data_IF_170599384347
#
_entry.id   IF_170599384347
#
_cell.length_a   1.000
_cell.length_b   1.000
_cell.length_c   1.000
_cell.angle_alpha   90.00
_cell.angle_beta   90.00
_cell.angle_gamma   90.00
#
_symmetry.space_group_name_H-M   'P 1'
#
loop_
_entity.id
_entity.type
_entity.pdbx_description
1 polymer ?
#
# COMPACT_ATOMS: atom_id res chain seq x y z
N UNK A 1 29.57 -17.07 2.51
CA UNK A 1 28.23 -17.18 2.64
C UNK A 1 27.82 -18.65 2.68
N UNK A 2 27.33 -19.10 2.89
CA UNK A 2 26.64 -20.61 3.01
C UNK A 2 25.65 -20.91 2.00
N UNK A 3 25.75 -21.95 0.89
CA UNK A 3 24.97 -21.62 0.10
C UNK A 3 23.44 -22.12 0.49
N UNK A 4 22.56 -22.30 1.61
CA UNK A 4 21.33 -21.66 1.92
C UNK A 4 20.97 -20.53 1.75
N UNK A 5 22.04 -19.29 2.57
CA UNK A 5 21.94 -18.27 2.58
C UNK A 5 21.95 -17.55 0.76
N UNK A 6 22.70 -18.09 0.18
CA UNK A 6 22.40 -17.75 -1.57
C UNK A 6 21.23 -17.92 -1.95
N UNK A 7 20.65 -19.04 -1.68
CA UNK A 7 19.62 -19.13 -1.71
C UNK A 7 19.01 -18.60 -1.77
N UNK A 8 18.46 -18.29 -0.27
CA UNK A 8 17.29 -17.26 0.77
C UNK A 8 17.76 -15.88 -0.32
N UNK A 9 18.40 -15.59 0.17
CA UNK A 9 18.97 -13.92 -0.80
C UNK A 9 18.70 -14.06 -2.11
N UNK A 10 18.76 -15.10 -3.35
CA UNK A 10 18.13 -15.07 -4.43
C UNK A 10 16.36 -15.00 -4.48
N UNK A 11 15.62 -16.16 -4.07
CA UNK A 11 14.41 -15.93 -3.56
C UNK A 11 13.84 -14.89 -3.31
N UNK A 12 14.70 -14.40 -1.89
CA UNK A 12 14.11 -12.80 -1.50
C UNK A 12 14.13 -11.83 -2.26
N UNK A 13 15.11 -11.82 -3.59
CA UNK A 13 15.30 -10.94 -4.61
C UNK A 13 14.46 -11.15 -5.45
N UNK A 14 14.24 -12.64 -5.80
CA UNK A 14 13.08 -12.68 -6.77
C UNK A 14 11.33 -12.59 -6.15
N UNK A 15 11.40 -12.63 -5.04
CA UNK A 15 10.03 -12.25 -4.59
C UNK A 15 9.85 -10.85 -4.32
N UNK A 16 10.96 -9.85 -4.07
CA UNK A 16 11.28 -8.63 -4.14
C UNK A 16 11.13 -7.71 -5.43
N UNK A 17 11.52 -8.26 -6.35
CA UNK A 17 11.51 -7.55 -7.56
C UNK A 17 9.91 -7.99 -8.40
N UNK A 18 9.51 -9.12 -7.98
CA UNK A 18 8.16 -9.28 -8.49
C UNK A 18 6.75 -8.58 -7.60
N UNK A 19 7.75 -8.55 -6.59
CA UNK A 19 6.34 -7.16 -6.28
C UNK A 19 6.03 -5.80 -6.57
N UNK A 20 8.01 -5.63 -6.86
CA UNK A 20 7.73 -4.01 -7.60
C UNK A 20 7.35 -4.25 -8.92
N UNK A 21 7.72 -5.07 -9.36
CA UNK A 21 6.78 -5.25 -11.05
C UNK A 21 5.51 -5.29 -10.73
N UNK A 22 4.76 -6.07 -9.88
CA UNK A 22 3.68 -6.38 -10.15
C UNK A 22 2.70 -4.59 -9.67
N UNK A 23 3.75 -3.80 -8.89
CA UNK A 23 2.89 -2.36 -8.48
C UNK A 23 3.37 -1.24 -9.77
N UNK A 24 4.51 -1.60 -10.47
CA UNK A 24 4.82 -1.01 -11.36
C UNK A 24 3.80 -1.32 -12.78
N UNK A 25 3.46 -2.70 -12.97
CA UNK A 25 2.04 -2.44 -13.68
C UNK A 25 1.20 -1.82 -13.61
N UNK A 26 0.29 -2.24 -12.29
CA UNK A 26 -0.81 -1.27 -12.07
C UNK A 26 -0.74 0.25 -11.78
N UNK A 27 0.19 0.50 -11.93
CA UNK A 27 0.56 2.07 -12.44
C UNK A 27 0.51 2.38 -13.38
N UNK A 28 0.67 1.47 -14.21
CA UNK A 28 0.17 1.76 -16.12
C UNK A 28 -1.64 2.23 -15.77
N UNK A 29 -2.62 1.57 -14.73
CA UNK A 29 -3.62 2.51 -14.97
C UNK A 29 -3.85 3.99 -14.76
N UNK A 30 -3.08 4.53 -13.46
CA UNK A 30 -3.21 5.66 -13.10
C UNK A 30 -3.31 6.76 -14.51
N UNK A 31 -1.89 6.88 -15.89
CA UNK A 31 -1.65 7.64 -16.50
C UNK A 31 -3.16 7.40 -17.54
N UNK A 32 -3.88 6.32 -17.52
CA UNK A 32 -4.97 5.97 -18.34
C UNK A 32 -6.28 6.50 -17.89
N UNK A 33 -6.46 6.07 -16.25
CA UNK A 33 -7.89 6.15 -15.85
C UNK A 33 -7.91 7.68 -15.50
N UNK A 34 -7.15 8.25 -15.35
CA UNK A 34 -7.10 10.05 -14.86
C UNK A 34 -7.30 10.79 -16.79
N UNK A 35 -7.11 9.49 -17.40
CA UNK A 35 -7.49 10.46 -18.65
C UNK A 35 -8.99 10.06 -19.27
N UNK A 36 -9.28 9.22 -18.73
CA UNK A 36 -10.94 8.43 -19.54
C UNK A 36 -12.01 8.71 -18.16
N UNK A 37 -11.48 9.01 -16.88
CA UNK A 37 -12.60 9.60 -15.88
C UNK A 37 -12.51 10.89 -15.28
N UNK A 38 -13.50 11.23 -14.84
CA UNK A 38 -13.60 12.67 -14.34
C UNK A 38 -12.84 12.49 -12.86
N UNK A 39 -12.76 13.56 -12.26
CA UNK A 39 -11.95 13.83 -11.05
C UNK A 39 -12.91 13.37 -9.78
N UNK A 40 -14.18 13.37 -9.89
CA UNK A 40 -14.66 12.19 -8.79
C UNK A 40 -14.97 10.98 -9.09
N UNK A 41 -15.52 10.79 -10.26
CA UNK A 41 -15.44 9.39 -10.19
C UNK A 41 -13.71 8.44 -9.98
N UNK A 42 -12.84 8.90 -10.23
CA UNK A 42 -10.99 8.67 -9.67
C UNK A 42 -11.54 8.54 -8.38
N UNK A 43 -12.04 9.79 -7.75
CA UNK A 43 -12.03 9.89 -6.47
C UNK A 43 -12.75 8.45 -5.90
N UNK A 44 -13.79 7.93 -6.01
CA UNK A 44 -14.05 6.95 -5.50
C UNK A 44 -13.47 5.70 -5.73
N UNK A 45 -12.96 5.93 -6.82
CA UNK A 45 -11.84 4.77 -6.80
C UNK A 45 -10.84 4.58 -6.23
N UNK A 46 -10.49 5.92 -5.86
CA UNK A 46 -9.28 6.09 -4.82
C UNK A 46 -9.30 5.93 -3.50
N UNK A 47 -10.59 6.07 -3.51
CA UNK A 47 -11.32 6.10 -1.59
C UNK A 47 -11.60 4.21 -1.24
N UNK A 48 -11.98 3.96 -2.30
CA UNK A 48 -12.27 2.04 -2.38
C UNK A 48 -11.25 1.38 -2.26
N UNK A 49 -10.24 1.78 -3.14
CA UNK A 49 -8.74 1.43 -2.72
C UNK A 49 -8.02 1.74 -1.83
N UNK A 50 -8.31 2.56 -0.84
CA UNK A 50 -7.78 2.29 0.50
C UNK A 50 -8.37 1.78 0.96
N UNK A 51 -9.96 1.60 1.44
CA UNK A 51 -10.62 0.58 1.94
C UNK A 51 -10.29 -1.17 2.05
N UNK A 52 -9.72 -1.37 0.67
CA UNK A 52 -9.29 -2.75 0.07
C UNK A 52 -8.08 -3.38 1.32
N UNK A 53 -6.94 -2.54 1.02
CA UNK A 53 -6.50 -3.22 1.87
C UNK A 53 -6.16 -3.59 4.20
N UNK A 54 -6.91 -2.27 4.39
CA UNK A 54 -7.56 -1.92 5.77
C UNK A 54 -8.75 -3.11 5.76
N UNK A 55 -9.70 -3.69 4.64
CA UNK A 55 -10.19 -4.95 5.27
C UNK A 55 -9.68 -6.02 4.82
N UNK A 56 -8.82 -6.04 4.06
CA UNK A 56 -7.95 -7.21 4.16
C UNK A 56 -7.25 -7.95 5.23
N UNK A 57 -6.65 -6.69 5.95
CA UNK A 57 -5.57 -6.67 6.79
C UNK A 57 -6.85 -7.40 8.27
N UNK A 58 -8.11 -6.83 8.54
CA UNK A 58 -8.98 -7.98 8.96
C UNK A 58 -8.90 -9.14 8.91
N UNK A 59 -9.57 -9.19 7.54
CA UNK A 59 -10.02 -10.75 7.45
C UNK A 59 -8.78 -11.93 7.37
N UNK A 60 -7.24 -11.50 6.63
CA UNK A 60 -6.72 -12.35 7.21
C UNK A 60 -5.81 -13.00 8.49
N UNK A 61 -6.32 -11.82 9.48
CA UNK A 61 -6.15 -12.04 10.93
C UNK A 61 -4.91 -12.29 11.35
N UNK A 62 -3.54 -11.79 10.31
CA UNK A 62 -2.53 -12.05 10.40
C UNK A 62 -2.04 -13.24 10.02
N UNK A 63 -3.17 -14.06 9.79
CA UNK A 63 -2.35 -15.88 9.50
C UNK A 63 -1.23 -15.97 8.92
N UNK A 64 -1.38 -14.74 7.88
CA UNK A 64 -0.12 -15.67 6.86
C UNK A 64 1.30 -15.64 7.96
N UNK A 65 1.90 -14.51 8.62
CA UNK A 65 3.02 -15.18 9.67
C UNK A 65 2.60 -16.11 10.94
N UNK A 66 1.26 -16.33 11.00
CA UNK A 66 1.00 -17.70 12.32
C UNK A 66 1.78 -18.90 10.91
N UNK A 67 0.66 -19.00 10.19
CA UNK A 67 1.40 -20.04 9.14
C UNK A 67 2.91 -20.56 8.99
N UNK A 68 3.52 -19.62 8.48
CA UNK A 68 5.17 -19.11 8.08
C UNK A 68 5.79 -19.94 9.74
N UNK A 69 5.26 -19.59 11.10
CA UNK A 69 6.11 -19.63 12.32
C UNK A 69 5.58 -21.38 12.76
N UNK A 70 4.15 -21.78 12.65
CA UNK A 70 3.35 -23.03 12.70
C UNK A 70 4.37 -24.27 11.49
N UNK A 71 3.71 -23.77 10.48
CA UNK A 71 4.39 -24.23 8.73
C UNK A 71 6.19 -25.19 9.20
N UNK A 72 6.81 -24.35 9.60
CA UNK A 72 8.19 -23.97 9.93
C UNK A 72 8.41 -25.05 10.87
N UNK A 73 7.65 -25.03 12.07
CA UNK A 73 8.01 -25.66 13.13
C UNK A 73 7.49 -27.29 13.13
N UNK A 74 6.77 -27.57 11.91
CA UNK A 74 6.23 -28.50 11.58
C UNK A 74 6.98 -30.09 11.28
N UNK A 75 6.92 -31.21 12.08
CA UNK A 75 7.87 -32.21 12.06
C UNK A 75 7.65 -33.03 10.69
N UNK A 76 6.43 -33.01 10.08
CA UNK A 76 6.45 -33.41 8.78
C UNK A 76 5.37 -32.56 7.63
N UNK A 77 5.45 -33.46 6.11
CA UNK A 77 4.63 -32.73 5.13
C UNK A 77 3.09 -33.09 5.45
N UNK A 78 2.33 -33.97 6.46
CA UNK A 78 1.17 -34.09 7.21
C UNK A 78 0.65 -33.33 8.33
N UNK A 79 1.84 -32.35 8.81
CA UNK A 79 1.27 -31.36 9.94
C UNK A 79 1.38 -30.11 9.43
N UNK A 80 2.40 -30.20 7.96
CA UNK A 80 2.16 -28.84 7.58
C UNK A 80 0.32 -28.71 6.42
N UNK A 81 0.58 -29.78 6.18
CA UNK A 81 -0.75 -29.74 5.66
C UNK A 81 -1.96 -29.44 6.45
N UNK A 82 -1.99 -29.79 7.58
CA UNK A 82 -3.12 -29.31 8.79
C UNK A 82 -2.87 -28.38 8.94
N UNK A 83 -1.75 -27.72 9.16
CA UNK A 83 -1.57 -26.09 9.72
C UNK A 83 -2.21 -25.32 8.56
N UNK A 84 -1.85 -25.62 7.02
CA UNK A 84 -2.08 -24.73 5.67
C UNK A 84 -3.77 -25.06 6.11
N UNK A 85 -4.52 -26.37 6.12
CA UNK A 85 -5.68 -26.09 6.21
C UNK A 85 -6.06 -25.65 7.22
N UNK A 86 -6.14 -26.02 8.55
CA UNK A 86 -6.64 -24.69 9.52
C UNK A 86 -6.26 -22.89 9.28
N UNK A 87 -5.21 -22.88 8.44
CA UNK A 87 -5.15 -21.44 8.36
C UNK A 87 -6.37 -20.63 7.13
N UNK A 88 -6.13 -21.71 6.36
CA UNK A 88 -6.98 -21.18 5.54
C UNK A 88 -8.52 -21.50 5.52
N UNK A 89 -9.06 -22.15 6.55
CA UNK A 89 -10.15 -22.79 6.98
C UNK A 89 -10.63 -21.65 7.66
N UNK A 90 -9.66 -20.96 8.72
CA UNK A 90 -10.09 -20.20 9.34
C UNK A 90 -10.21 -18.75 8.96
N UNK A 91 -9.49 -18.18 7.44
CA UNK A 91 -9.78 -17.32 6.59
C UNK A 91 -10.99 -17.44 5.98
N UNK A 92 -11.25 -18.48 5.21
CA UNK A 92 -12.12 -18.65 4.19
C UNK A 92 -13.67 -18.75 4.96
N UNK A 93 -13.45 -19.03 5.96
CA UNK A 93 -14.83 -18.94 7.21
C UNK A 93 -15.12 -17.55 7.16
N UNK A 94 -14.47 -16.58 7.97
CA UNK A 94 -14.21 -15.66 8.21
C UNK A 94 -14.46 -14.07 7.03
N UNK A 95 -14.08 -14.64 5.71
CA UNK A 95 -14.36 -14.05 4.28
C UNK A 95 -15.68 -14.09 3.60
N UNK A 96 -16.28 -15.36 4.15
CA UNK A 96 -17.68 -15.65 3.75
C UNK A 96 -18.53 -15.34 4.59
N UNK A 97 -18.33 -15.26 5.78
CA UNK A 97 -19.07 -14.41 7.17
C UNK A 97 -19.17 -12.70 7.04
N UNK A 98 -18.08 -12.44 6.34
CA UNK A 98 -17.59 -11.04 5.76
C UNK A 98 -18.47 -10.67 4.84
N UNK A 99 -18.86 -11.35 3.59
CA UNK A 99 -19.05 -11.41 2.36
C UNK A 99 -20.79 -11.00 2.03
N UNK A 100 -21.33 -12.51 3.50
CA UNK A 100 -22.80 -12.41 3.88
C UNK A 100 -22.74 -11.63 4.36
N UNK A 101 -21.77 -10.55 5.48
CA UNK A 101 -22.40 -9.26 6.07
C UNK A 101 -23.18 -8.00 4.98
N UNK A 102 -21.59 -8.29 3.94
CA UNK A 102 -21.94 -6.77 3.11
C UNK A 102 -22.61 -7.28 2.21
N UNK A 103 -23.16 -8.34 2.21
CA UNK A 103 -24.61 -8.78 1.09
C UNK A 103 -26.07 -8.14 2.21
N UNK A 104 -26.40 -8.73 2.99
CA UNK A 104 -27.23 -8.13 3.98
C UNK A 104 -27.06 -7.11 4.45
N UNK A 105 -26.17 -5.94 3.84
CA UNK A 105 -26.20 -4.76 4.91
C UNK A 105 -25.36 -3.62 3.71
N UNK A 106 -25.79 -4.33 2.37
CA UNK A 106 -24.88 -3.48 1.26
C UNK A 106 -25.52 -2.05 1.22
N UNK A 107 -26.88 -1.82 1.08
CA UNK A 107 -27.39 -0.35 1.50
C UNK A 107 -27.25 0.57 2.03
N UNK A 108 -27.24 0.11 3.69
CA UNK A 108 -26.81 0.75 4.87
C UNK A 108 -25.10 1.31 4.58
N UNK A 109 -23.78 0.49 4.09
CA UNK A 109 -23.21 0.32 3.99
C UNK A 109 -22.71 1.46 2.46
N UNK A 110 -23.51 1.28 1.77
CA UNK A 110 -23.29 2.38 0.70
C UNK A 110 -23.79 3.95 0.89
N UNK A 111 -25.21 3.73 1.77
CA UNK A 111 -25.56 5.35 2.79
C UNK A 111 -24.50 5.41 3.30
N UNK A 112 -24.06 4.95 4.29
CA UNK A 112 -22.78 5.10 5.45
C UNK A 112 -21.69 6.11 4.36
N UNK A 113 -21.00 5.10 3.58
CA UNK A 113 -19.38 5.52 2.31
C UNK A 113 -19.61 6.36 1.39
N UNK A 114 -21.31 7.25 1.05
CA UNK A 114 -21.53 7.92 0.21
C UNK A 114 -22.25 7.61 -1.40
N UNK A 115 -22.27 6.18 -0.97
CA UNK A 115 -22.52 5.55 -2.31
C UNK A 115 -24.29 5.21 -2.74
N UNK A 116 -25.03 5.69 -1.91
CA UNK A 116 -26.45 5.09 -2.32
C UNK A 116 -26.86 4.80 -3.50
N UNK A 117 -26.27 5.87 -4.60
CA UNK A 117 -27.24 5.64 -5.82
C UNK A 117 -26.16 4.30 -6.44
N UNK A 118 -25.15 3.91 -6.13
CA UNK A 118 -24.46 3.17 -6.35
C UNK A 118 -23.96 1.81 -5.48
N UNK A 119 -24.87 0.93 -4.73
CA UNK A 119 -24.76 0.26 -3.86
C UNK A 119 -23.72 -0.84 -4.69
N UNK A 120 -23.74 -1.56 -6.22
CA UNK A 120 -22.98 -2.58 -6.50
C UNK A 120 -21.70 -2.37 -6.30
N UNK A 121 -21.15 -0.75 -6.07
CA UNK A 121 -19.57 -0.80 -5.40
C UNK A 121 -19.33 -1.64 -4.72
N UNK A 122 -20.02 -1.42 -3.32
CA UNK A 122 -19.95 -2.30 -2.29
C UNK A 122 -19.76 -3.47 -1.99
N UNK A 123 -20.41 -3.93 -2.88
CA UNK A 123 -20.94 -5.65 -2.69
C UNK A 123 -19.58 -6.05 -3.79
N UNK A 124 -19.23 -5.17 -4.46
CA UNK A 124 -18.28 -5.86 -5.41
C UNK A 124 -16.73 -5.56 -5.26
N UNK A 125 -16.75 -4.94 -3.73
CA UNK A 125 -15.76 -4.24 -2.94
C UNK A 125 -15.47 -5.73 -1.99
N UNK A 126 -16.48 -5.76 -1.36
CA UNK A 126 -16.44 -6.72 -0.49
C UNK A 126 -15.99 -8.51 -1.40
N UNK A 127 -16.74 -9.02 -2.26
CA UNK A 127 -16.33 -9.90 -3.09
C UNK A 127 -14.81 -9.52 -3.38
N UNK A 128 -14.24 -8.87 -3.84
CA UNK A 128 -12.49 -8.70 -4.37
C UNK A 128 -12.11 -8.70 -2.86
N UNK A 129 -12.28 -8.20 -1.77
CA UNK A 129 -11.32 -8.46 0.07
C UNK A 129 -11.94 -9.84 0.16
N UNK A 130 -13.30 -10.66 -0.20
CA UNK A 130 -12.60 -11.93 0.60
C UNK A 130 -12.41 -13.06 -0.21
N UNK A 131 -12.51 -12.92 -1.55
CA UNK A 131 -11.69 -13.52 -2.61
C UNK A 131 -9.96 -13.52 -2.51
N UNK A 132 -9.54 -12.34 -2.38
CA UNK A 132 -8.12 -12.02 -2.11
C UNK A 132 -7.51 -12.39 -0.60
N UNK A 133 -8.61 -12.54 0.15
CA UNK A 133 -8.14 -12.88 2.08
C UNK A 133 -7.94 -13.88 1.46
N UNK A 134 -9.39 -15.32 1.04
CA UNK A 134 -8.88 -16.57 0.62
C UNK A 134 -7.79 -17.41 -0.16
N UNK A 135 -7.16 -16.00 -0.54
CA UNK A 135 -6.03 -16.55 -1.78
C UNK A 135 -4.85 -16.09 -1.12
N UNK A 136 -4.57 -15.46 0.26
CA UNK A 136 -3.50 -15.32 0.49
C UNK A 136 -2.57 -16.17 1.65
N UNK A 137 -3.37 -17.62 2.12
CA UNK A 137 -2.90 -18.53 2.54
C UNK A 137 -2.24 -19.39 1.62
N UNK A 138 -2.69 -19.53 1.00
CA UNK A 138 -2.51 -20.53 -0.56
C UNK A 138 -1.31 -19.41 -1.06
N UNK A 139 -1.09 -18.22 -1.38
CA UNK A 139 -0.12 -17.55 -1.66
C UNK A 139 1.25 -17.81 -0.73
N UNK A 140 0.75 -17.75 0.73
CA UNK A 140 2.09 -17.73 1.54
C UNK A 140 2.27 -19.33 1.64
N UNK A 141 1.20 -20.01 0.92
CA UNK A 141 1.90 -21.60 0.89
C UNK A 141 3.04 -21.90 -0.08
N UNK A 142 2.77 -21.66 -1.60
CA UNK A 142 3.47 -21.16 -2.54
C UNK A 142 4.85 -20.59 -2.20
N UNK A 143 5.37 -19.48 -0.84
CA UNK A 143 6.29 -18.93 -0.49
C UNK A 143 6.83 -20.04 0.32
N UNK A 144 6.33 -20.86 1.38
CA UNK A 144 6.95 -21.46 2.11
C UNK A 144 6.94 -22.85 1.23
N UNK A 145 6.80 -23.21 0.44
CA UNK A 145 7.34 -24.01 -0.35
C UNK A 145 8.47 -23.50 -1.77
N UNK A 146 8.95 -22.28 -1.36
CA UNK A 146 10.03 -21.73 -2.59
C UNK A 146 9.57 -21.90 -3.63
N UNK A 147 8.36 -21.75 -4.28
CA UNK A 147 7.92 -22.19 -5.15
C UNK A 147 7.70 -20.85 -6.06
N UNK A 148 8.59 -19.85 -6.02
CA UNK A 148 8.70 -18.14 -6.37
C UNK A 148 7.93 -18.05 -8.23
N UNK A 149 8.27 -18.73 -9.04
CA UNK A 149 7.99 -18.43 -10.45
C UNK A 149 6.08 -18.83 -10.20
N UNK A 150 5.44 -19.89 -9.78
CA UNK A 150 4.28 -19.97 -9.57
C UNK A 150 3.93 -18.47 -8.94
N UNK A 151 4.29 -18.44 -7.91
CA UNK A 151 4.16 -17.04 -7.18
C UNK A 151 3.83 -15.64 -8.17
N UNK A 152 5.41 -15.62 -8.85
CA UNK A 152 4.87 -14.64 -9.60
C UNK A 152 4.27 -14.58 -10.73
N UNK A 153 4.32 -15.66 -11.38
CA UNK A 153 2.93 -15.65 -12.58
C UNK A 153 1.77 -15.42 -12.26
N UNK A 154 1.05 -16.15 -11.51
CA UNK A 154 -0.57 -16.03 -10.60
C UNK A 154 -0.28 -14.41 -10.35
N UNK A 155 0.55 -13.89 -9.65
CA UNK A 155 0.27 -12.35 -9.44
C UNK A 155 0.42 -11.64 -10.81
N UNK A 156 1.29 -11.65 -11.84
CA UNK A 156 1.54 -11.04 -12.97
C UNK A 156 0.27 -11.52 -13.78
N UNK A 157 -0.47 -12.63 -14.23
CA UNK A 157 -1.79 -13.30 -14.40
C UNK A 157 -2.89 -11.71 -14.18
N UNK A 158 -2.91 -12.10 -12.42
CA UNK A 158 -3.92 -11.01 -11.94
C UNK A 158 -4.25 -9.78 -12.28
N UNK A 159 -2.83 -9.53 -12.69
CA UNK A 159 -2.56 -7.74 -13.04
C UNK A 159 -2.92 -7.26 -14.34
N UNK A 160 -2.20 -8.54 -15.07
CA UNK A 160 -2.86 -8.44 -17.07
C UNK A 160 -3.95 -8.55 -17.16
N UNK A 161 -5.08 -9.16 -16.09
CA UNK A 161 -6.42 -9.80 -16.34
C UNK A 161 -7.08 -8.08 -15.81
N UNK A 162 -6.59 -7.70 -14.88
CA UNK A 162 -7.24 -6.11 -14.76
C UNK A 162 -6.88 -5.29 -15.08
N UNK A 163 -5.52 -4.80 -16.01
CA UNK A 163 -5.40 -3.88 -17.00
C UNK A 163 -5.54 -4.42 -18.42
N UNK A 164 -6.09 -5.22 -18.59
CA UNK A 164 -7.09 -5.97 -19.76
C UNK A 164 -7.92 -5.46 -20.20
N UNK A 165 -9.02 -5.62 -18.71
CA UNK A 165 -10.68 -5.49 -18.82
C UNK A 165 -10.25 -4.02 -18.36
N UNK A 166 -9.92 -3.36 -17.98
CA UNK A 166 -9.91 -1.49 -17.88
C UNK A 166 -9.58 -1.52 -18.95
N UNK A 167 -9.09 -1.68 -19.62
CA UNK A 167 -8.64 -0.87 -21.27
C UNK A 167 -9.57 -1.59 -21.94
N UNK A 168 -10.50 -2.70 -21.93
CA UNK A 168 -11.39 -3.07 -22.76
C UNK A 168 -12.82 -2.54 -22.36
N UNK A 169 -13.03 -2.42 -20.96
CA UNK A 169 -14.13 -1.58 -20.35
C UNK A 169 -14.25 0.09 -20.51
N UNK A 170 -13.40 0.81 -20.90
CA UNK A 170 -13.23 2.21 -21.28
C UNK A 170 -12.52 2.60 -22.58
N UNK A 171 -12.10 1.42 -22.97
CA UNK A 171 -11.39 2.27 -24.44
C UNK A 171 -12.46 1.29 -25.97
N UNK A 172 -12.89 0.06 -25.62
CA UNK A 172 -13.26 -0.63 -26.45
C UNK A 172 -14.89 -0.86 -26.72
N UNK A 173 -15.42 -1.28 -25.12
CA UNK A 173 -16.68 -1.50 -24.84
C UNK A 173 -17.88 0.12 -24.93
N UNK A 174 -17.43 1.11 -24.88
CA UNK A 174 -18.37 2.19 -25.49
C UNK A 174 -18.51 2.06 -26.96
N UNK A 175 -17.66 2.07 -27.55
CA UNK A 175 -17.71 2.17 -29.16
C UNK A 175 -18.09 1.00 -29.84
N UNK A 176 -17.96 -0.36 -29.37
CA UNK A 176 -18.73 -1.51 -29.68
C UNK A 176 -20.19 -1.06 -29.15
N UNK A 177 -20.54 -0.75 -28.42
CA UNK A 177 -22.21 -0.32 -27.60
C UNK A 177 -22.59 0.29 -28.71
N UNK A 178 -21.93 1.41 -29.16
CA UNK A 178 -22.29 2.56 -30.11
C UNK A 178 -22.13 2.38 -31.59
N UNK A 179 -21.75 0.84 -31.48
CA UNK A 179 -21.78 0.45 -32.75
C UNK A 179 -23.30 -0.92 -33.21
N UNK A 180 -23.73 -1.04 -31.86
CA UNK A 180 -24.70 -2.55 -31.64
C UNK A 180 -24.62 -3.66 -31.15
N UNK A 181 -22.90 -3.27 -31.31
CA UNK A 181 -22.69 -4.24 -30.37
C UNK A 181 -22.26 -4.31 -29.18
N UNK A 182 -22.75 -5.73 -28.25
CA UNK A 182 -22.87 -5.69 -27.20
C UNK A 182 -23.62 -4.72 -26.59
N UNK A 183 -24.44 -3.45 -26.80
CA UNK A 183 -25.38 -2.85 -26.36
C UNK A 183 -25.56 -3.10 -24.53
N UNK A 184 -26.28 -4.01 -24.37
CA UNK A 184 -26.70 -4.76 -22.88
C UNK A 184 -25.69 -4.91 -22.32
N UNK A 185 -24.11 -4.74 -22.47
CA UNK A 185 -23.14 -4.90 -21.71
C UNK A 185 -22.12 -3.70 -21.19
N UNK A 186 -22.63 -2.39 -21.79
CA UNK A 186 -22.18 -0.89 -21.27
C UNK A 186 -23.20 -0.02 -20.77
N UNK A 187 -22.86 0.18 -19.35
CA UNK A 187 -24.02 1.05 -18.89
C UNK A 187 -23.64 2.04 -18.90
N UNK A 188 -23.36 3.07 -19.00
CA UNK A 188 -22.57 4.67 -18.90
C UNK A 188 -22.89 5.19 -17.29
N UNK A 189 -23.85 4.90 -17.01
CA UNK A 189 -23.94 4.72 -15.05
C UNK A 189 -23.35 3.85 -14.32
N UNK A 190 -22.84 3.06 -15.23
CA UNK A 190 -22.12 2.09 -13.75
C UNK A 190 -20.20 3.00 -13.86
N UNK A 191 -19.93 4.13 -14.47
CA UNK A 191 -19.09 4.85 -14.23
C UNK A 191 -17.60 4.11 -13.62
N UNK A 192 -17.21 4.46 -12.68
CA UNK A 192 -15.92 3.85 -12.10
C UNK A 192 -16.30 2.36 -11.77
N UNK A 193 -17.23 2.23 -11.71
CA UNK A 193 -17.93 0.50 -10.68
C UNK A 193 -17.43 -0.56 -12.01
N UNK A 194 -16.83 -0.18 -13.39
CA UNK A 194 -16.10 -0.92 -14.59
C UNK A 194 -14.62 -1.19 -13.66
N UNK A 195 -13.89 -0.55 -13.19
CA UNK A 195 -12.88 -0.61 -12.40
C UNK A 195 -12.92 -1.80 -11.59
N UNK A 196 -13.99 -1.77 -10.52
CA UNK A 196 -14.58 -3.22 -9.88
C UNK A 196 -14.84 -4.17 -10.40
N UNK A 197 -15.66 -4.15 -11.45
CA UNK A 197 -15.95 -5.04 -12.61
C UNK A 197 -14.31 -6.34 -12.48
N UNK A 198 -13.45 -5.44 -13.00
CA UNK A 198 -12.34 -5.25 -13.59
C UNK A 198 -11.40 -6.01 -12.45
N UNK A 199 -11.38 -5.55 -11.24
CA UNK A 199 -10.51 -6.24 -10.35
C UNK A 199 -10.60 -7.12 -9.54
N UNK A 200 -12.51 -7.58 -9.79
CA UNK A 200 -13.11 -8.31 -9.28
C UNK A 200 -12.83 -9.86 -9.67
N UNK A 201 -13.02 -9.71 -11.14
CA UNK A 201 -12.69 -10.86 -12.18
C UNK A 201 -11.37 -10.98 -12.39
N UNK A 202 -9.99 -10.16 -12.32
CA UNK A 202 -8.82 -10.64 -11.55
C UNK A 202 -8.30 -11.33 -10.68
N UNK A 203 -9.47 -10.82 -9.35
CA UNK A 203 -9.60 -11.57 -7.98
C UNK A 203 -10.07 -13.02 -7.99
N UNK A 204 -10.99 -13.49 -9.26
CA UNK A 204 -11.85 -14.71 -9.22
C UNK A 204 -10.67 -15.39 -10.22
N UNK A 205 -10.08 -15.13 -11.20
CA UNK A 205 -9.39 -15.82 -12.27
C UNK A 205 -8.32 -15.94 -10.93
N UNK A 206 -7.44 -15.41 -10.38
CA UNK A 206 -6.44 -15.57 -9.47
C UNK A 206 -6.95 -16.83 -8.54
N UNK A 207 -8.09 -16.73 -7.81
CA UNK A 207 -8.67 -17.69 -6.76
C UNK A 207 -8.83 -18.86 -7.57
N UNK A 208 -9.71 -19.23 -8.95
CA UNK A 208 -9.68 -20.79 -9.64
C UNK A 208 -8.21 -20.89 -10.65
N UNK A 209 -6.89 -20.48 -10.19
CA UNK A 209 -5.86 -20.24 -10.69
C UNK A 209 -5.34 -21.27 -9.41
N UNK A 210 -5.48 -20.31 -8.41
CA UNK A 210 -4.43 -20.92 -7.07
C UNK A 210 -5.01 -22.27 -6.45
N UNK A 211 -6.57 -22.18 -6.87
CA UNK A 211 -6.89 -23.75 -6.15
C UNK A 211 -6.47 -25.13 -6.68
N UNK A 212 -6.26 -25.40 -7.57
CA UNK A 212 -5.26 -26.19 -8.03
C UNK A 212 -3.81 -27.04 -7.41
N UNK A 213 -3.12 -25.42 -7.01
CA UNK A 213 -1.86 -25.39 -6.38
C UNK A 213 -2.15 -25.75 -4.74
N UNK A 214 -3.34 -25.91 -4.14
CA UNK A 214 -3.53 -26.28 -3.11
C UNK A 214 -3.47 -27.86 -2.76
N UNK A 215 -2.97 -28.76 -3.74
CA UNK A 215 -2.63 -30.20 -3.75
C UNK A 215 -3.98 -31.20 -3.24
N UNK A 216 -4.95 -30.64 -3.55
CA UNK A 216 -6.26 -31.41 -3.01
C UNK A 216 -6.25 -31.05 -1.26
N UNK A 217 -5.59 -30.64 -0.65
CA UNK A 217 -6.00 -30.04 1.19
C UNK A 217 -7.20 -29.66 0.86
N UNK A 218 -8.40 -29.44 1.33
CA UNK A 218 -9.57 -28.66 1.81
C UNK A 218 -9.63 -27.97 2.64
N UNK A 219 -9.77 -26.95 2.86
CA UNK A 219 -9.57 -26.08 4.48
C UNK A 219 -10.22 -26.56 5.42
N UNK A 220 -10.26 -26.63 6.35
CA UNK A 220 -10.69 -27.38 7.24
C UNK A 220 -10.06 -26.99 8.94
N UNK A 221 -10.89 -26.60 9.79
CA UNK A 221 -10.43 -25.87 10.96
C UNK A 221 -10.30 -26.87 12.20
N UNK A 222 -9.00 -27.18 12.73
CA UNK A 222 -8.39 -27.76 13.70
C UNK A 222 -8.94 -26.98 14.93
N UNK A 223 -9.72 -27.29 15.81
CA UNK A 223 -9.77 -26.04 17.09
C UNK A 223 -8.50 -25.94 17.66
N UNK A 224 -7.98 -26.77 18.45
CA UNK A 224 -6.33 -26.80 18.81
C UNK A 224 -5.61 -25.30 18.42
N UNK A 225 -5.33 -26.22 17.03
CA UNK A 225 -4.51 -25.34 16.02
C UNK A 225 -5.20 -23.97 15.53
N UNK A 226 -6.17 -23.95 16.00
CA UNK A 226 -7.15 -22.43 15.29
C UNK A 226 -6.86 -21.72 17.01
N UNK A 227 -6.99 -21.95 17.71
CA UNK A 227 -6.65 -21.48 19.25
C UNK A 227 -5.00 -21.12 19.01
N UNK A 228 -4.10 -21.68 19.02
CA UNK A 228 -3.02 -21.76 18.57
C UNK A 228 -2.01 -20.55 17.82
N UNK A 229 -3.14 -20.48 17.03
CA UNK A 229 -2.75 -19.77 15.55
C UNK A 229 -3.26 -18.17 15.72
N UNK A 230 -4.12 -18.14 16.53
CA UNK A 230 -4.46 -17.21 16.49
C UNK A 230 -4.26 -16.24 17.79
N UNK A 231 -3.78 -16.97 18.57
CA UNK A 231 -3.22 -16.09 20.12
C UNK A 231 -2.00 -15.35 19.52
N UNK A 232 -1.15 -16.59 19.03
CA UNK A 232 0.01 -15.57 18.15
C UNK A 232 -0.29 -14.38 16.77
N UNK A 233 -1.26 -14.69 16.07
CA UNK A 233 -1.17 -13.79 15.01
C UNK A 233 -2.38 -12.19 15.59
N UNK A 234 -2.76 -12.43 16.83
CA UNK A 234 -4.06 -10.90 16.96
C UNK A 234 -2.70 -10.04 17.19
N UNK A 235 -1.49 -10.41 17.89
CA UNK A 235 -0.77 -8.98 18.35
C UNK A 235 -0.44 -8.56 16.99
N UNK A 236 -0.12 -9.28 15.61
CA UNK A 236 0.40 -8.90 14.67
C UNK A 236 -0.87 -8.35 13.74
N UNK A 237 -2.09 -8.63 13.83
CA UNK A 237 -3.16 -8.15 13.19
C UNK A 237 -3.12 -6.84 13.83
N UNK A 238 -3.39 -6.04 15.32
CA UNK A 238 -3.54 -4.80 15.74
C UNK A 238 -2.58 -4.14 15.47
N UNK A 239 -0.94 -4.71 14.82
CA UNK A 239 -0.01 -4.18 14.57
C UNK A 239 -0.54 -3.62 12.86
N UNK A 240 -0.72 -4.58 12.02
CA UNK A 240 -1.07 -4.50 10.44
C UNK A 240 -2.63 -3.47 10.43
N UNK A 241 -3.18 -3.19 11.31
CA UNK A 241 -4.48 -2.43 11.63
C UNK A 241 -3.82 -1.05 11.45
N UNK A 242 -3.27 -1.16 12.94
CA UNK A 242 -2.33 0.53 12.98
C UNK A 242 -1.84 0.61 11.71
N UNK A 243 -1.05 -0.04 10.55
CA UNK A 243 -0.28 0.40 9.77
C UNK A 243 -1.59 1.20 9.07
N UNK A 244 -2.29 0.27 8.19
CA UNK A 244 -2.92 0.67 7.25
C UNK A 244 -4.06 1.63 7.36
N UNK A 245 -4.62 1.83 8.98
CA UNK A 245 -5.60 2.55 9.39
C UNK A 245 -5.38 3.90 9.14
N UNK A 246 -3.70 4.47 8.91
CA UNK A 246 -3.28 6.02 8.82
C UNK A 246 -3.89 6.05 7.27
N UNK A 247 -4.19 5.47 6.38
CA UNK A 247 -3.68 5.70 4.65
C UNK A 247 -5.55 5.28 4.29
N UNK A 248 -6.35 4.64 5.07
CA UNK A 248 -7.96 4.60 4.87
C UNK A 248 -7.90 5.76 5.66
N UNK A 249 -7.91 5.89 6.86
CA UNK A 249 -8.49 7.42 7.87
C UNK A 249 -8.36 8.48 6.58
N UNK A 250 -6.86 9.05 6.27
CA UNK A 250 -6.59 10.18 5.74
C UNK A 250 -7.63 10.22 4.57
N UNK A 251 -8.04 9.61 3.37
CA UNK A 251 -8.42 9.72 2.77
C UNK A 251 -10.08 9.70 3.06
N UNK A 252 -10.66 8.79 4.10
CA UNK A 252 -11.82 8.91 4.37
C UNK A 252 -12.30 10.31 5.22
N UNK A 253 -11.49 11.11 6.13
CA UNK A 253 -12.06 12.78 6.53
C UNK A 253 -11.37 13.45 5.38
N UNK A 254 -10.66 13.33 4.51
CA UNK A 254 -10.74 13.74 3.04
C UNK A 254 -12.31 13.97 2.18
N UNK A 255 -12.94 12.93 2.32
CA UNK A 255 -14.15 13.06 2.38
C UNK A 255 -15.56 13.52 3.03
N UNK A 256 -15.41 13.25 4.47
CA UNK A 256 -16.23 13.63 5.69
C UNK A 256 -15.81 15.55 5.66
N UNK A 257 -14.90 15.87 5.71
CA UNK A 257 -14.09 17.18 6.28
C UNK A 257 -14.41 18.18 4.86
N UNK A 258 -14.19 17.57 3.86
CA UNK A 258 -14.18 18.90 2.54
C UNK A 258 -15.52 19.35 2.51
N UNK A 259 -15.82 20.64 2.53
CA UNK A 259 -16.99 21.57 3.05
C UNK A 259 -17.29 21.41 1.19
N UNK A 260 -18.20 21.87 0.66
CA UNK A 260 -19.05 22.05 -0.68
C UNK A 260 -20.11 20.70 -1.16
N UNK A 261 -20.09 20.03 -0.58
CA UNK A 261 -20.92 18.69 -1.08
C UNK A 261 -20.14 17.71 -1.36
N UNK A 262 -20.79 16.54 -1.38
CA UNK A 262 -20.31 14.80 -1.69
C UNK A 262 -19.19 14.73 -3.12
N UNK A 263 -19.69 15.68 -3.99
CA UNK A 263 -19.14 15.60 -5.61
C UNK A 263 -18.19 16.13 -5.51
N UNK A 264 -18.10 17.37 -4.67
CA UNK A 264 -16.63 18.05 -4.81
C UNK A 264 -15.74 17.44 -3.79
N UNK A 265 -16.70 17.06 -2.57
CA UNK A 265 -15.13 16.43 -1.81
C UNK A 265 -14.85 14.69 -2.41
N UNK A 266 -15.16 14.53 -3.35
CA UNK A 266 -14.65 13.04 -4.49
C UNK A 266 -13.86 13.81 -5.27
N UNK A 267 -14.15 15.01 -5.84
CA UNK A 267 -12.84 15.76 -6.84
C UNK A 267 -11.39 16.08 -6.09
N UNK A 268 -12.00 16.28 -4.87
CA UNK A 268 -10.95 16.79 -4.06
C UNK A 268 -9.79 15.33 -4.20
N UNK A 269 -10.64 14.61 -3.67
CA UNK A 269 -9.91 13.00 -3.07
C UNK A 269 -9.61 12.34 -4.41
N UNK A 270 -10.10 12.88 -5.62
CA UNK A 270 -9.61 12.51 -7.13
C UNK A 270 -7.97 13.00 -7.41
N UNK A 271 -8.12 14.23 -7.20
CA UNK A 271 -6.87 14.88 -7.53
C UNK A 271 -6.26 14.26 -6.50
N UNK A 272 -6.09 14.35 -5.11
CA UNK A 272 -5.26 14.01 -3.91
C UNK A 272 -4.50 12.34 -4.55
N UNK A 273 -5.81 11.73 -4.71
CA UNK A 273 -5.15 10.08 -4.98
C UNK A 273 -4.31 9.52 -6.33
N UNK A 274 -4.60 10.81 -7.38
CA UNK A 274 -3.49 10.65 -8.73
C UNK A 274 -2.24 11.26 -8.14
N UNK A 275 -2.19 12.43 -7.43
CA UNK A 275 -0.68 12.79 -7.10
C UNK A 275 0.08 11.47 -5.88
N UNK A 276 -0.83 11.71 -5.02
CA UNK A 276 0.39 10.35 -4.47
C UNK A 276 0.49 9.19 -5.12
N UNK A 277 -0.29 8.88 -6.04
CA UNK A 277 0.94 7.90 -6.67
C UNK A 277 1.51 8.76 -7.93
N UNK A 278 1.61 9.86 -7.89
CA UNK A 278 2.97 10.22 -8.54
C UNK A 278 4.16 10.26 -7.71
N UNK A 279 4.65 10.36 -6.56
CA UNK A 279 5.09 9.55 -5.39
C UNK A 279 5.73 8.26 -5.48
N UNK A 280 5.18 7.44 -5.93
CA UNK A 280 5.19 6.13 -6.08
C UNK A 280 7.02 5.68 -5.75
N UNK A 281 7.74 6.34 -6.80
CA UNK A 281 9.10 5.95 -7.03
C UNK A 281 9.56 5.98 -5.87
N UNK A 282 9.55 7.25 -4.54
CA UNK A 282 9.73 6.99 -3.23
C UNK A 282 8.96 5.89 -2.58
N UNK A 283 8.13 5.82 -2.71
CA UNK A 283 7.77 4.10 -2.09
C UNK A 283 8.31 3.12 -2.35
N UNK A 284 8.55 2.68 -4.19
CA UNK A 284 9.12 1.82 -4.14
C UNK A 284 10.61 1.43 -3.69
N UNK A 285 11.27 2.47 -4.23
CA UNK A 285 12.40 2.76 -3.17
C UNK A 285 12.29 2.38 -1.96
N UNK A 286 11.87 2.87 -1.02
CA UNK A 286 11.37 2.38 0.64
C UNK A 286 11.06 1.59 0.25
N UNK A 287 10.13 0.46 -0.63
CA UNK A 287 9.92 -0.83 -0.04
C UNK A 287 11.18 -1.86 -0.64
N UNK A 288 11.74 -1.17 -1.42
CA UNK A 288 13.14 -2.50 -1.72
C UNK A 288 14.09 -2.08 -0.79
N UNK A 289 14.79 -0.80 0.03
CA UNK A 289 15.45 -0.77 1.07
C UNK A 289 14.72 -1.97 2.13
N UNK A 290 13.27 -1.89 2.76
CA UNK A 290 13.02 -2.83 3.81
C UNK A 290 12.80 -4.34 2.92
N UNK A 291 12.92 -4.65 2.03
CA UNK A 291 13.28 -5.95 1.92
C UNK A 291 14.83 -6.08 1.67
N UNK A 292 15.56 -5.84 1.62
CA UNK A 292 17.50 -5.66 1.56
C UNK A 292 17.55 -5.52 3.13
N UNK A 293 17.00 -4.56 3.89
CA UNK A 293 17.36 -3.87 5.20
C UNK A 293 16.78 -4.84 6.22
N UNK A 294 15.75 -5.40 5.98
CA UNK A 294 14.98 -5.73 6.91
C UNK A 294 15.59 -7.53 7.19
N UNK A 295 15.36 -8.36 6.56
CA UNK A 295 16.22 -9.03 7.06
C UNK A 295 17.89 -9.39 7.31
N UNK A 296 18.78 -8.71 6.94
CA UNK A 296 20.14 -8.17 7.21
C UNK A 296 19.93 -7.53 8.71
N UNK A 297 18.79 -7.20 9.19
CA UNK A 297 19.35 -6.11 10.35
C UNK A 297 18.96 -7.16 11.65
N UNK A 298 17.90 -7.89 11.16
CA UNK A 298 17.23 -9.15 12.14
C UNK A 298 17.84 -10.09 12.18
N UNK A 299 19.02 -10.11 11.10
CA UNK A 299 19.50 -12.01 11.39
C UNK A 299 20.98 -11.53 11.55
N UNK A 300 21.78 -10.78 11.23
CA UNK A 300 23.26 -11.03 11.64
C UNK A 300 23.66 -9.64 12.31
N UNK A 301 23.15 -8.87 13.10
CA UNK A 301 24.05 -7.65 13.52
C UNK A 301 23.34 -7.68 15.37
N UNK A 302 24.53 -7.54 16.24
CA UNK A 302 23.71 -7.79 17.74
C UNK A 302 24.88 -6.67 18.25
N UNK A 303 24.36 -5.39 18.89
CA UNK A 303 25.34 -4.58 20.12
C UNK A 303 25.89 -3.04 18.76
N UNK A 304 27.41 -3.06 19.20
CA UNK A 304 27.45 -2.07 18.22
C UNK A 304 27.78 -2.13 16.96
N UNK A 305 27.99 -3.37 16.77
CA UNK A 305 28.15 -3.42 14.96
C UNK A 305 26.98 -2.61 14.41
N UNK A 306 25.66 -3.29 15.10
CA UNK A 306 24.24 -3.09 14.53
C UNK A 306 24.21 -1.38 14.51
N UNK A 307 24.32 -0.69 15.69
CA UNK A 307 24.21 0.39 15.86
C UNK A 307 24.93 0.92 15.01
N UNK A 308 26.19 1.23 14.25
CA UNK A 308 26.69 1.89 13.34
C UNK A 308 26.29 1.48 12.39
N UNK A 309 26.32 0.32 11.82
CA UNK A 309 25.69 -0.16 10.45
C UNK A 309 24.37 0.11 9.86
N UNK A 310 23.32 0.62 11.06
CA UNK A 310 22.00 1.14 11.10
C UNK A 310 22.29 2.68 10.76
N UNK A 311 22.91 3.05 11.39
CA UNK A 311 23.97 4.91 11.15
C UNK A 311 23.76 5.00 10.00
N UNK A 312 25.08 4.29 9.35
CA UNK A 312 25.32 4.68 8.05
C UNK A 312 24.52 4.12 6.55
N UNK A 313 23.40 3.05 7.04
CA UNK A 313 22.69 2.54 6.45
C UNK A 313 21.37 3.76 6.02
N UNK A 314 21.56 4.36 7.17
CA UNK A 314 20.00 5.49 7.35
C UNK A 314 20.77 6.69 6.45
N UNK A 315 21.91 7.30 6.71
CA UNK A 315 22.45 8.06 5.94
C UNK A 315 22.36 7.94 4.65
N UNK A 316 22.88 6.87 3.85
CA UNK A 316 22.82 6.54 2.72
C UNK A 316 21.06 6.36 1.97
N UNK A 317 20.39 6.06 2.98
CA UNK A 317 18.91 6.05 2.69
C UNK A 317 18.51 7.47 2.63
N UNK A 318 18.79 8.45 3.32
CA UNK A 318 18.60 9.61 3.37
C UNK A 318 19.03 10.25 2.11
N UNK A 319 20.42 10.08 1.42
CA UNK A 319 20.96 10.88 0.14
C UNK A 319 20.62 10.32 -0.98
N UNK A 320 20.39 9.04 -1.04
CA UNK A 320 19.14 8.42 -2.22
C UNK A 320 17.89 9.25 -2.18
N UNK A 321 17.22 9.28 -1.01
CA UNK A 321 15.59 9.65 -0.87
C UNK A 321 15.70 11.11 -1.36
N UNK A 322 16.71 12.05 -0.89
CA UNK A 322 17.01 13.29 -1.58
C UNK A 322 17.38 13.49 -2.73
N UNK A 323 18.14 12.71 -3.60
CA UNK A 323 18.31 12.53 -4.77
C UNK A 323 16.74 12.28 -5.89
N UNK A 324 16.25 11.40 -5.44
CA UNK A 324 14.71 11.21 -5.79
C UNK A 324 14.06 12.50 -5.80
N UNK A 325 14.23 12.96 -4.40
CA UNK A 325 12.78 14.22 -4.02
C UNK A 325 13.64 15.06 -5.23
N UNK A 326 14.43 15.26 -5.23
CA UNK A 326 15.06 16.60 -5.99
C UNK A 326 14.70 16.02 -7.63
N UNK A 327 14.98 14.89 -8.08
CA UNK A 327 14.78 14.40 -9.14
C UNK A 327 13.31 15.07 -9.58
N UNK A 328 12.43 14.39 -9.10
CA UNK A 328 10.57 14.13 -9.32
C UNK A 328 10.53 15.80 -8.61
N UNK A 329 10.53 16.56 -8.38
CA UNK A 329 10.05 17.76 -7.50
C UNK A 329 10.68 18.84 -8.58
N UNK A 330 11.72 18.59 -9.09
CA UNK A 330 12.46 19.56 -10.18
C UNK A 330 11.48 19.42 -11.38
N UNK A 331 11.57 18.43 -11.82
CA UNK A 331 10.71 17.82 -12.94
C UNK A 331 9.81 17.44 -12.95
N UNK A 332 8.85 18.02 -12.03
CA UNK A 332 7.29 17.65 -11.34
C UNK A 332 6.02 18.11 -12.68
N UNK A 333 6.81 19.51 -13.49
CA UNK A 333 5.42 19.17 -14.74
C UNK A 333 5.49 18.44 -16.06
N UNK A 334 6.98 17.69 -15.68
CA UNK A 334 7.29 16.41 -17.11
C UNK A 334 6.31 15.26 -16.50
N UNK A 335 6.71 14.91 -14.97
CA UNK A 335 5.81 13.88 -14.25
C UNK A 335 4.15 14.38 -14.28
N UNK A 336 3.40 15.37 -14.14
CA UNK A 336 2.25 16.16 -14.30
C UNK A 336 1.64 15.61 -15.87
N UNK A 337 2.75 15.06 -16.79
CA UNK A 337 2.04 14.48 -18.47
C UNK A 337 1.74 13.24 -17.50
N UNK A 338 2.15 12.53 -16.77
CA UNK A 338 1.73 11.41 -16.40
C UNK A 338 -0.04 11.34 -16.11
N UNK A 339 -0.02 11.97 -15.43
CA UNK A 339 -1.87 12.73 -15.11
C UNK A 339 -2.94 13.05 -16.73
N UNK A 340 -3.74 12.93 -16.60
CA UNK A 340 -4.93 13.81 -17.33
C UNK A 340 -4.88 15.25 -16.72
N UNK A 341 -5.09 15.95 -17.67
CA UNK A 341 -5.38 17.55 -17.41
C UNK A 341 -5.87 18.24 -16.33
N UNK A 342 -7.23 17.18 -16.24
CA UNK A 342 -8.01 17.70 -15.11
C UNK A 342 -7.24 17.50 -13.85
N UNK A 343 -6.40 16.72 -14.03
CA UNK A 343 -5.29 16.22 -12.32
C UNK A 343 -4.67 17.30 -11.69
N UNK A 344 -4.06 17.84 -12.63
CA UNK A 344 -2.34 18.63 -13.04
C UNK A 344 -2.84 19.45 -12.06
N UNK A 345 -3.29 20.38 -11.66
CA UNK A 345 -3.68 21.52 -10.87
C UNK A 345 -3.03 21.26 -9.35
N UNK A 346 -3.56 20.06 -8.92
CA UNK A 346 -2.91 19.33 -7.72
C UNK A 346 -1.03 18.85 -7.39
N UNK A 347 -0.51 19.08 -9.29
CA UNK A 347 0.95 18.80 -8.93
C UNK A 347 1.94 19.32 -7.98
N UNK A 348 1.00 20.81 -7.56
CA UNK A 348 2.12 21.53 -6.79
C UNK A 348 2.07 20.73 -5.07
N UNK A 349 0.98 19.43 -5.00
CA UNK A 349 1.53 19.31 -3.90
C UNK A 349 2.42 18.35 -3.40
N UNK A 350 3.15 17.39 -4.73
CA UNK A 350 4.28 16.42 -5.12
C UNK A 350 5.17 16.56 -4.36
N UNK A 351 5.36 18.31 -3.80
CA UNK A 351 6.81 17.46 -3.10
C UNK A 351 6.48 17.47 -1.60
N UNK A 352 5.46 17.81 -1.24
CA UNK A 352 4.86 17.36 0.45
C UNK A 352 4.88 16.08 0.44
N UNK A 353 4.00 15.34 -0.93
CA UNK A 353 3.94 13.77 -1.14
C UNK A 353 5.32 13.04 -0.40
N UNK A 354 6.04 13.57 -1.76
CA UNK A 354 7.70 12.88 -1.46
C UNK A 354 8.42 12.79 -0.18
N UNK A 355 8.18 14.49 0.51
CA UNK A 355 8.51 14.68 1.69
C UNK A 355 8.05 13.39 2.80
N UNK A 356 6.98 13.24 3.21
CA UNK A 356 6.08 12.19 3.83
C UNK A 356 6.59 11.27 3.49
N UNK A 357 6.80 10.65 2.08
CA UNK A 357 7.12 9.29 2.00
C UNK A 357 8.83 9.06 2.19
N UNK A 358 9.27 9.99 2.28
CA UNK A 358 10.80 9.88 2.94
C UNK A 358 10.88 10.14 4.04
N UNK A 359 10.35 11.03 4.77
CA UNK A 359 9.92 10.41 6.33
C UNK A 359 9.40 9.10 6.82
N UNK A 360 8.35 8.59 6.01
CA UNK A 360 7.98 7.05 6.21
C UNK A 360 9.13 5.73 6.28
N UNK A 361 9.77 5.96 5.50
CA UNK A 361 10.98 5.10 5.38
C UNK A 361 12.54 5.75 6.41
N UNK A 362 12.08 6.89 7.20
CA UNK A 362 13.13 7.20 7.84
C UNK A 362 12.28 6.40 8.82
N UNK A 363 11.42 6.73 9.45
CA UNK A 363 10.10 5.42 10.32
C UNK A 363 10.74 4.15 10.56
N UNK A 364 10.55 3.67 9.42
CA UNK A 364 10.99 2.32 8.55
C UNK A 364 12.16 1.97 9.05
N UNK A 365 13.33 2.89 8.70
CA UNK A 365 15.13 2.13 9.66
C UNK A 365 15.00 2.21 11.03
N UNK A 366 14.24 4.06 11.55
CA UNK A 366 14.24 3.78 13.35
C UNK A 366 13.61 2.41 13.50
N UNK A 367 12.79 1.60 13.20
CA UNK A 367 12.45 0.50 13.82
C UNK A 367 12.89 -0.93 13.77
N UNK A 368 13.83 -0.84 13.24
CA UNK A 368 14.72 -2.00 12.92
C UNK A 368 15.27 -2.69 14.67
N UNK A 369 15.74 -1.25 15.53
CA UNK A 369 16.01 -1.78 17.10
C UNK A 369 14.85 -2.15 17.83
N UNK A 370 13.69 -2.17 17.74
CA UNK A 370 12.37 -2.75 18.47
C UNK A 370 12.05 -3.98 17.96
N UNK A 371 12.45 -4.15 16.57
CA UNK A 371 11.85 -5.59 15.72
C UNK A 371 13.13 -6.57 16.52
N UNK A 372 14.30 -5.71 16.11
CA UNK A 372 15.74 -6.87 16.45
C UNK A 372 15.37 -7.52 18.17
N UNK A 373 15.33 -6.52 19.34
CA UNK A 373 15.10 -6.55 19.87
C UNK A 373 13.60 -7.41 20.69
N UNK A 374 12.52 -7.43 19.77
CA UNK A 374 11.12 -7.80 20.43
C UNK A 374 10.43 -7.10 20.90
N UNK A 375 10.94 -5.71 21.12
CA UNK A 375 10.26 -4.84 21.91
C UNK A 375 8.87 -4.25 20.69
N UNK A 376 8.30 -4.69 20.32
CA UNK A 376 6.78 -4.53 19.37
C UNK A 376 6.29 -3.35 20.10
N UNK A 377 5.88 -3.43 21.08
CA UNK A 377 5.40 -1.82 21.86
C UNK A 377 5.46 -1.10 21.40
N UNK A 378 6.26 -0.57 20.94
CA UNK A 378 6.81 0.61 20.66
C UNK A 378 6.05 0.89 19.21
N UNK A 379 6.25 0.21 18.60
CA UNK A 379 5.43 -0.24 16.79
C UNK A 379 4.47 0.46 17.42
N UNK A 380 3.51 0.29 18.24
CA UNK A 380 2.19 0.87 18.34
C UNK A 380 2.54 2.34 19.08
N UNK A 381 3.29 2.55 19.27
CA UNK A 381 3.24 3.81 20.28
C UNK A 381 3.31 4.80 18.66
N UNK A 382 4.20 4.06 18.29
CA UNK A 382 4.77 5.40 17.10
C UNK A 382 3.69 5.26 15.90
N UNK A 383 3.23 4.17 15.52
CA UNK A 383 1.74 4.06 14.52
C UNK A 383 0.72 4.52 15.28
N UNK A 384 0.18 4.59 16.92
CA UNK A 384 -0.68 5.17 17.34
C UNK A 384 -0.71 7.18 17.34
N UNK A 385 1.04 7.22 17.63
CA UNK A 385 0.80 8.81 17.55
C UNK A 385 0.54 9.21 16.08
N UNK A 386 1.14 8.62 14.75
CA UNK A 386 0.44 8.77 13.36
C UNK A 386 -0.96 8.93 13.18
N UNK A 387 -1.61 8.18 14.12
CA UNK A 387 -2.94 8.38 13.71
C UNK A 387 -3.59 9.48 14.49
N UNK A 388 -2.91 9.59 15.69
CA UNK A 388 -3.61 10.54 16.43
C UNK A 388 -3.77 11.98 15.74
N UNK A 389 -1.95 12.09 15.02
CA UNK A 389 -1.45 13.66 14.14
C UNK A 389 -2.47 13.33 12.97
N UNK A 390 -2.66 12.56 12.56
CA UNK A 390 -3.58 12.41 10.97
C UNK A 390 -5.13 12.77 11.34
N UNK A 391 -5.58 12.28 12.33
CA UNK A 391 -7.40 12.86 13.11
C UNK A 391 -6.97 14.19 13.07
N UNK A 392 -6.21 14.86 14.07
CA UNK A 392 -6.52 15.99 14.40
C UNK A 392 -5.45 17.04 13.74
N UNK A 393 -4.93 16.69 12.45
CA UNK A 393 -4.31 17.70 11.55
C UNK A 393 -5.59 18.17 10.61
N UNK A 394 -5.84 16.24 10.03
CA UNK A 394 -6.85 16.35 9.22
C UNK A 394 -8.57 17.48 9.63
N UNK A 395 -8.78 17.13 10.82
CA UNK A 395 -9.74 17.94 11.87
C UNK A 395 -9.84 19.38 11.31
N UNK A 396 -8.12 19.60 11.23
CA UNK A 396 -7.61 20.87 11.36
C UNK A 396 -7.56 21.94 10.01
N UNK A 397 -7.26 21.05 9.54
CA UNK A 397 -6.49 21.62 7.79
C UNK A 397 -7.56 21.65 6.49
N UNK A 398 -8.17 20.20 6.50
CA UNK A 398 -8.83 19.76 5.53
C UNK A 398 -10.11 20.34 5.04
N UNK A 399 -10.87 21.03 6.22
CA UNK A 399 -11.82 21.76 6.15
C UNK A 399 -11.36 23.46 5.38
N UNK A 400 -10.47 23.65 5.62
CA UNK A 400 -10.22 25.39 4.98
C UNK A 400 -9.31 25.26 3.77
N UNK A 401 -8.22 23.43 3.57
CA UNK A 401 -7.66 23.48 2.32
C UNK A 401 -7.47 22.35 1.89
N UNK A 402 -8.48 21.93 1.85
CA UNK A 402 -9.02 21.07 1.32
C UNK A 402 -7.84 19.11 0.83
N UNK A 403 -7.92 18.81 -0.02
CA UNK A 403 -6.73 17.59 -0.35
C UNK A 403 -4.97 18.25 -0.24
N UNK A 404 -4.93 19.77 -0.18
CA UNK A 404 -3.63 20.48 0.12
C UNK A 404 -3.55 19.89 2.05
N UNK A 405 -4.56 20.43 2.59
CA UNK A 405 -4.91 19.79 4.34
C UNK A 405 -4.81 18.57 4.61
N UNK A 406 -5.09 17.61 3.65
CA UNK A 406 -4.40 16.42 4.01
C UNK A 406 -2.92 15.47 3.98
N UNK A 407 -2.56 16.52 2.39
CA UNK A 407 -1.28 16.30 2.35
C UNK A 407 -0.51 16.98 3.29
N UNK A 408 -0.73 17.96 3.81
CA UNK A 408 0.18 18.35 5.18
C UNK A 408 0.37 17.90 6.35
N UNK A 409 -1.19 17.49 6.76
CA UNK A 409 -1.73 16.93 7.99
C UNK A 409 -0.65 15.06 7.44
N UNK A 410 -0.63 14.33 6.67
CA UNK A 410 0.57 13.17 6.68
C UNK A 410 1.43 14.13 6.53
N UNK A 411 2.41 15.27 6.42
CA UNK A 411 3.62 15.61 6.34
C UNK A 411 3.95 15.69 8.07
N UNK A 412 2.75 16.15 8.84
CA UNK A 412 3.39 16.22 10.28
C UNK A 412 2.93 15.22 10.99
N UNK A 413 2.21 14.61 10.18
CA UNK A 413 2.28 12.85 10.98
C UNK A 413 3.22 11.78 10.73
N UNK A 414 4.02 11.72 9.79
CA UNK A 414 5.10 11.51 9.65
C UNK A 414 6.77 11.65 10.15
N UNK A 415 5.99 13.00 10.37
CA UNK A 415 7.35 13.81 11.54
C UNK A 415 7.16 14.01 12.77
N UNK A 416 6.07 13.79 13.31
CA UNK A 416 5.52 13.32 14.63
C UNK A 416 6.20 11.67 15.15
N UNK A 417 5.78 10.56 13.79
CA UNK A 417 6.17 9.60 14.20
C UNK A 417 7.94 9.35 14.01
N UNK A 418 8.65 10.07 12.95
CA UNK A 418 10.10 10.11 13.01
C UNK A 418 10.77 11.41 14.27
N UNK A 419 10.20 11.98 15.13
CA UNK A 419 10.55 12.48 16.00
C UNK A 419 10.27 11.30 17.52
N UNK A 420 9.43 11.01 17.23
CA UNK A 420 8.54 9.98 18.35
C UNK A 420 9.60 8.66 18.31
N UNK A 421 9.85 8.32 17.36
CA UNK A 421 11.07 6.84 17.24
C UNK A 421 12.71 7.69 16.91
N UNK A 422 12.70 8.30 16.83
CA UNK A 422 14.33 8.91 17.49
C UNK A 422 14.43 8.76 18.73
N UNK A 423 13.35 9.78 19.72
CA UNK A 423 13.45 9.61 21.01
C UNK A 423 13.34 9.03 21.37
N UNK A 424 13.08 7.68 21.28
CA UNK A 424 12.63 6.23 21.96
C UNK A 424 13.72 5.54 21.72
N UNK A 425 14.62 5.47 20.31
CA UNK A 425 16.06 5.18 19.82
C UNK A 425 16.75 5.52 20.71
N UNK A 426 16.92 6.81 21.29
CA UNK A 426 18.19 7.94 21.88
C UNK A 426 18.05 7.14 23.18
N UNK A 427 16.81 6.87 23.52
CA UNK A 427 16.58 6.49 25.33
C UNK A 427 17.00 5.07 25.37
N UNK A 428 16.42 3.72 24.50
CA UNK A 428 16.44 2.72 24.71
C UNK A 428 17.59 1.66 23.67
N UNK A 429 17.81 2.26 22.86
CA UNK A 429 19.32 1.84 21.83
C UNK A 429 19.79 3.08 21.10
N UNK A 430 20.07 3.84 22.04
CA UNK A 430 21.49 4.77 21.17
C UNK A 430 22.38 4.65 19.88
N UNK A 431 21.76 4.43 18.56
CA UNK A 431 22.53 4.38 17.74
C UNK A 431 23.46 5.89 17.25
N UNK A 432 24.64 5.90 16.91
CA UNK A 432 24.89 7.12 16.58
C UNK A 432 24.90 7.56 15.40
N UNK A 433 23.43 8.39 15.33
CA UNK A 433 23.18 9.31 13.90
C UNK A 433 24.14 10.33 13.77
N UNK A 434 24.73 10.54 12.53
CA UNK A 434 25.52 11.54 12.31
C UNK A 434 24.46 12.76 12.19
N UNK A 435 24.04 13.19 12.99
CA UNK A 435 22.74 14.43 12.82
C UNK A 435 23.20 15.37 12.00
N UNK A 436 24.50 15.96 11.86
CA UNK A 436 25.04 16.92 11.58
C UNK A 436 24.95 16.92 10.28
N UNK A 437 25.89 15.53 9.80
CA UNK A 437 25.89 15.55 8.03
C UNK A 437 24.39 15.29 7.78
N UNK A 438 23.72 14.46 8.27
CA UNK A 438 22.58 14.16 8.10
C UNK A 438 21.64 16.01 7.43
N UNK A 439 21.74 16.84 8.48
CA UNK A 439 21.48 17.86 8.67
C UNK A 439 21.93 18.59 6.90
N UNK A 440 23.44 18.33 6.66
CA UNK A 440 24.19 19.34 5.79
C UNK A 440 24.01 19.00 4.25
N UNK A 441 23.36 17.68 4.33
CA UNK A 441 22.51 16.66 3.25
C UNK A 441 21.28 17.70 2.52
N UNK A 442 20.27 17.58 4.41
CA UNK A 442 18.62 17.93 4.07
C UNK A 442 18.87 19.43 3.53
N UNK A 443 19.97 20.26 4.24
CA UNK A 443 20.24 21.89 3.96
C UNK A 443 20.29 22.01 2.58
N UNK A 444 21.34 21.18 1.81
CA UNK A 444 22.00 21.20 0.70
C UNK A 444 20.57 20.50 -0.45
N UNK A 445 20.14 19.66 0.03
CA UNK A 445 18.81 19.40 -0.84
C UNK A 445 17.59 20.37 -1.11
N UNK A 446 17.60 21.38 0.13
CA UNK A 446 16.40 22.55 0.60
C UNK A 446 17.12 23.59 -0.65
N UNK A 447 18.44 23.78 -0.35
CA UNK A 447 19.21 25.07 -1.07
C UNK A 447 18.94 24.71 -2.65
N UNK A 448 19.06 23.35 -2.78
CA UNK A 448 19.41 23.28 -4.48
C UNK A 448 17.89 23.09 -5.19
N UNK A 449 16.65 22.83 -4.12
CA UNK A 449 15.36 22.58 -5.19
C UNK A 449 14.90 24.14 -4.74
N UNK A 450 15.42 24.87 -4.10
CA UNK A 450 15.03 26.40 -3.61
C UNK A 450 15.46 27.16 -5.48
N UNK A 451 16.70 26.87 -5.26
CA UNK A 451 17.65 27.23 -6.28
C UNK A 451 16.48 26.95 -8.34
N UNK A 452 16.84 25.76 -7.83
CA UNK A 452 15.77 25.20 -8.85
C UNK A 452 14.33 25.69 -9.40
N UNK A 453 13.95 25.61 -8.58
CA UNK A 453 12.16 26.82 -8.24
C UNK A 453 12.42 28.65 -8.47
N UNK A 454 13.63 28.85 -8.22
CA UNK A 454 13.76 30.21 -8.70
C UNK A 454 14.33 30.48 -10.21
N UNK A 455 15.15 29.45 -10.94
CA UNK A 455 15.39 29.10 -11.88
C UNK A 455 14.53 29.15 -12.77
N UNK A 456 13.80 28.23 -12.38
CA UNK A 456 12.57 27.86 -12.86
C UNK A 456 11.30 28.83 -13.67
N UNK A 457 11.21 29.35 -12.28
CA UNK A 457 10.49 31.07 -12.82
C UNK A 457 10.63 32.16 -13.52
N UNK A 458 12.56 31.94 -13.61
CA UNK A 458 13.06 33.04 -14.44
C UNK A 458 13.48 32.40 -16.33
N UNK A 459 13.16 30.95 -16.48
CA UNK A 459 13.63 30.44 -17.24
C UNK A 459 12.80 29.66 -18.24
N UNK A 460 11.09 29.36 -17.95
CA UNK A 460 10.40 28.63 -18.63
C UNK A 460 10.73 27.00 -18.91
N UNK A 461 10.65 26.81 -20.11
CA UNK A 461 11.04 25.63 -20.45
C UNK A 461 12.74 25.21 -20.51
N UNK A 462 13.85 26.78 -20.16
CA UNK A 462 14.68 26.39 -20.43
C UNK A 462 15.43 25.61 -19.64
N UNK A 463 14.95 25.43 -18.00
CA UNK A 463 14.66 24.68 -17.16
C UNK A 463 15.16 23.65 -17.01
N UNK A 464 15.00 22.96 -17.60
CA UNK A 464 14.98 21.03 -18.49
C UNK A 464 16.18 20.87 -19.38
N UNK A 465 17.10 21.90 -19.54
CA UNK A 465 18.63 22.47 -20.31
C UNK A 465 19.73 22.24 -19.31
N UNK A 466 19.20 22.72 -18.09
CA UNK A 466 20.53 23.26 -17.21
C UNK A 466 20.13 22.12 -15.99
#
# INVERSE_FOLDING_TARGET
>A
MSNQMRKLAGQTMVYGISTVLVRLLNYLLVPYLTRVMERAQYGVVSHIYAVIPFVLVILTMGLESGYFRFAGKASGEGEKRRVFATAWGMVSLVSVLFFVLVLLFNGTIAEWMGYAAHPSYIWMTGAIVALDAVTAIPFARLREQSRSGRYVLLRLVSVVVNLALCFFFYGWLPSLAGRGILPWAYDPAMGPGYVFVANLAASAVTLLLILPMCGGVAPRIDRRLARSLLVYSLPLLLSGIAGTANEFIDRQMVLWLTPGGSEYALEQLGVYGAVIKLGVVMTLFTSMYRLAAEPFFLAEFKGDDFRRTNAEAMKYFIIVSIFIFLFIALFRDLFALILGRDFREGVWILPIVLLSNMLSGIVLNLSFWYKQTGATKYAIYVTGTGLLFTVAFNILLVPSLGYVGAAVARLVCESAMVALSYLLNRRYCPVPYDLKRIGEYVLLGALLYGAGVLCGSLTGWLRYLI
#
